data_IF_529509504087
#
_entry.id   IF_529509504087
#
_cell.length_a   1.000
_cell.length_b   1.000
_cell.length_c   1.000
_cell.angle_alpha   90.00
_cell.angle_beta   90.00
_cell.angle_gamma   90.00
#
_symmetry.space_group_name_H-M   'P 1'
#
loop_
_entity.id
_entity.type
_entity.pdbx_description
1 polymer ?
#
# COMPACT_ATOMS: atom_id res chain seq x y z
N UNK A 1 -4.69 -31.24 5.02
CA UNK A 1 -3.58 -30.78 5.57
C UNK A 1 -2.18 -30.74 5.21
N UNK A 2 -1.52 -29.24 4.82
CA UNK A 2 -0.27 -28.98 4.13
C UNK A 2 1.04 -28.79 5.21
N UNK A 3 1.60 -29.58 5.61
CA UNK A 3 2.52 -30.11 6.79
C UNK A 3 3.63 -28.58 6.71
N UNK A 4 4.02 -28.20 5.36
CA UNK A 4 4.90 -27.57 4.87
C UNK A 4 4.55 -26.05 5.65
N UNK A 5 3.41 -25.74 5.28
CA UNK A 5 2.73 -24.60 5.87
C UNK A 5 2.54 -24.25 7.28
N UNK A 6 2.33 -25.33 8.13
CA UNK A 6 1.74 -25.39 9.30
C UNK A 6 3.28 -24.85 9.98
N UNK A 7 4.52 -25.73 9.75
CA UNK A 7 5.91 -25.89 9.98
C UNK A 7 6.62 -23.93 9.79
N UNK A 8 6.15 -23.78 8.95
CA UNK A 8 6.49 -22.40 8.29
C UNK A 8 5.63 -21.29 9.05
N UNK A 9 4.36 -21.71 9.37
CA UNK A 9 3.51 -20.40 10.83
C UNK A 9 4.49 -20.61 11.83
N UNK A 10 4.67 -22.04 12.37
CA UNK A 10 4.91 -22.03 14.05
C UNK A 10 6.40 -21.28 13.87
N UNK A 11 7.08 -21.66 12.54
CA UNK A 11 8.67 -20.63 13.12
C UNK A 11 8.54 -19.51 12.85
N UNK A 12 7.59 -18.70 11.79
CA UNK A 12 7.25 -17.28 12.11
C UNK A 12 6.36 -17.31 14.05
N UNK A 13 5.71 -17.78 13.82
CA UNK A 13 4.98 -17.29 15.50
C UNK A 13 6.14 -17.12 16.63
N UNK A 14 6.90 -18.08 16.56
CA UNK A 14 8.22 -18.56 17.42
C UNK A 14 9.42 -17.65 17.48
N UNK A 15 10.23 -16.66 16.39
CA UNK A 15 10.32 -15.67 16.26
C UNK A 15 9.73 -14.34 16.83
N UNK A 16 8.36 -14.32 16.51
CA UNK A 16 7.83 -13.34 17.02
C UNK A 16 7.43 -13.31 18.55
N UNK A 17 7.36 -14.07 19.00
CA UNK A 17 7.32 -14.70 20.87
C UNK A 17 9.14 -14.04 21.03
N UNK A 18 10.00 -14.77 20.62
CA UNK A 18 11.54 -14.46 20.78
C UNK A 18 11.36 -12.99 21.19
N UNK A 19 10.89 -12.18 19.74
CA UNK A 19 11.05 -10.73 19.47
C UNK A 19 10.73 -9.69 20.62
N UNK A 20 9.17 -10.31 20.89
CA UNK A 20 8.46 -9.69 22.26
C UNK A 20 9.30 -10.11 23.78
N UNK A 21 9.84 -11.14 23.83
CA UNK A 21 10.78 -11.38 25.08
C UNK A 21 11.77 -10.97 25.26
N UNK A 22 13.08 -10.28 23.69
CA UNK A 22 14.00 -9.84 23.66
C UNK A 22 13.79 -8.33 23.45
N UNK A 23 12.24 -7.63 24.26
CA UNK A 23 12.01 -6.56 23.98
C UNK A 23 12.35 -6.04 23.01
N UNK A 24 12.31 -6.35 21.53
CA UNK A 24 12.18 -5.67 20.16
C UNK A 24 11.28 -4.84 19.95
N UNK A 25 10.43 -4.71 20.91
CA UNK A 25 9.03 -3.65 20.64
C UNK A 25 9.73 -2.43 20.75
N UNK A 26 10.65 -1.74 21.82
CA UNK A 26 11.39 -0.81 21.45
C UNK A 26 11.66 0.14 20.70
N UNK A 27 12.02 -1.04 19.90
CA UNK A 27 13.07 -0.69 18.91
C UNK A 27 11.82 -0.78 17.35
N UNK A 28 10.79 -0.58 17.65
CA UNK A 28 10.19 -1.06 16.42
C UNK A 28 9.28 0.28 16.11
N UNK A 29 8.14 0.13 15.17
CA UNK A 29 7.44 1.64 14.74
C UNK A 29 6.42 1.67 15.43
N UNK A 30 5.33 2.49 15.45
CA UNK A 30 4.91 2.50 16.60
C UNK A 30 3.68 1.49 15.72
N UNK A 31 2.79 1.54 14.65
CA UNK A 31 2.23 0.33 14.70
C UNK A 31 2.09 -0.58 15.24
N UNK A 32 3.54 -1.73 15.55
CA UNK A 32 3.44 -2.96 15.95
C UNK A 32 3.28 -2.59 17.26
N UNK A 33 3.43 -1.75 17.78
CA UNK A 33 3.72 -1.46 19.32
C UNK A 33 2.11 -0.83 19.86
N UNK A 34 1.28 0.08 19.12
CA UNK A 34 0.18 0.33 19.26
C UNK A 34 -0.60 -1.25 19.07
N UNK A 35 -0.73 -1.92 18.24
CA UNK A 35 -1.25 -3.41 18.16
C UNK A 35 -0.92 -4.51 19.15
N UNK A 36 0.37 -4.21 19.56
CA UNK A 36 0.48 -5.16 20.70
C UNK A 36 0.09 -4.83 22.14
N UNK A 37 0.35 -3.35 22.29
CA UNK A 37 -0.58 -3.40 23.57
C UNK A 37 -2.31 -2.97 23.71
N UNK A 38 -2.77 -3.45 22.76
CA UNK A 38 -4.56 -2.96 22.71
C UNK A 38 -4.41 -4.48 22.78
N UNK A 39 -3.74 -5.09 22.10
CA UNK A 39 -4.07 -6.62 22.47
C UNK A 39 -3.95 -6.93 23.50
N UNK A 40 -3.08 -7.45 24.20
CA UNK A 40 -2.33 -7.70 25.49
C UNK A 40 -3.17 -7.19 26.07
N UNK A 41 -3.60 -5.47 26.69
CA UNK A 41 -5.05 -4.98 27.35
C UNK A 41 -6.15 -5.63 26.94
N UNK A 42 -6.53 -6.23 25.64
CA UNK A 42 -8.00 -7.06 25.84
C UNK A 42 -7.31 -8.57 26.23
N UNK A 43 -6.73 -8.80 27.04
CA UNK A 43 -6.43 -9.94 27.53
C UNK A 43 -5.96 -11.09 27.08
N UNK A 44 -5.06 -10.85 25.81
CA UNK A 44 -4.96 -11.67 25.04
C UNK A 44 -3.20 -12.82 25.12
N UNK A 45 -2.99 -14.07 25.24
CA UNK A 45 -1.56 -14.40 25.57
C UNK A 45 -0.73 -13.66 24.63
N UNK A 46 0.43 -14.21 24.89
CA UNK A 46 1.25 -13.56 24.12
C UNK A 46 1.62 -14.58 22.74
N UNK A 47 1.49 -15.63 23.24
CA UNK A 47 1.54 -16.80 21.33
C UNK A 47 0.13 -16.20 20.79
N UNK A 48 -1.12 -15.72 21.52
CA UNK A 48 -1.90 -15.66 20.49
C UNK A 48 -1.83 -14.22 19.81
N UNK A 49 -0.84 -13.13 20.41
CA UNK A 49 -0.47 -11.92 19.89
C UNK A 49 0.45 -11.96 18.39
N UNK A 50 1.64 -13.44 18.93
CA UNK A 50 2.10 -13.40 17.49
C UNK A 50 1.93 -14.25 16.73
N UNK A 51 1.06 -15.12 16.90
CA UNK A 51 -0.09 -15.46 15.57
C UNK A 51 -0.65 -14.75 14.94
N UNK A 52 -1.21 -13.52 15.61
CA UNK A 52 -2.46 -12.89 15.20
C UNK A 52 -0.94 -11.58 14.24
N UNK A 53 -0.35 -11.63 14.25
CA UNK A 53 1.04 -10.79 14.13
C UNK A 53 1.77 -11.94 12.48
N UNK A 54 1.66 -12.76 12.72
CA UNK A 54 2.17 -13.49 11.57
C UNK A 54 0.85 -13.39 10.37
N UNK A 55 -0.69 -13.42 10.77
CA UNK A 55 -1.59 -12.99 10.04
C UNK A 55 -0.85 -11.79 9.35
N UNK A 56 -0.98 -10.42 10.14
CA UNK A 56 -0.65 -9.40 9.77
C UNK A 56 0.48 -9.25 8.76
N UNK A 57 1.38 -9.49 8.90
CA UNK A 57 2.49 -9.80 8.43
C UNK A 57 2.43 -10.23 7.05
N UNK A 58 1.69 -11.03 6.78
CA UNK A 58 0.90 -11.50 5.60
C UNK A 58 0.19 -10.36 4.47
N UNK A 59 -0.38 -9.41 5.35
CA UNK A 59 -1.15 -8.78 4.88
C UNK A 59 -0.56 -8.00 4.42
N UNK A 60 0.56 -6.99 5.16
CA UNK A 60 1.54 -5.57 4.74
C UNK A 60 2.58 -6.29 3.45
N UNK A 61 2.99 -7.74 3.60
CA UNK A 61 4.00 -7.69 2.28
C UNK A 61 3.30 -8.29 1.76
N UNK A 62 1.93 -9.38 1.70
CA UNK A 62 1.71 -10.19 0.51
C UNK A 62 1.31 -9.37 -0.81
N UNK A 63 0.52 -7.85 -0.76
CA UNK A 63 0.90 -7.33 -1.92
C UNK A 63 2.17 -5.97 -2.22
N UNK A 64 2.81 -5.61 -1.38
CA UNK A 64 3.69 -4.90 -1.42
C UNK A 64 4.64 -5.23 -2.16
N UNK A 65 5.43 -6.52 -1.29
CA UNK A 65 6.55 -7.23 -2.26
C UNK A 65 6.26 -7.42 -3.62
N UNK A 66 5.32 -7.81 -4.35
CA UNK A 66 5.08 -7.93 -5.66
C UNK A 66 4.66 -6.92 -6.45
N UNK A 67 4.12 -5.99 -5.93
CA UNK A 67 3.91 -4.52 -6.41
C UNK A 67 4.99 -3.92 -6.33
N UNK A 68 6.18 -4.31 -5.74
CA UNK A 68 7.86 -3.35 -5.66
C UNK A 68 8.40 -4.15 -6.49
N UNK A 69 8.52 -5.52 -6.75
CA UNK A 69 8.67 -6.10 -7.88
C UNK A 69 8.52 -5.96 -9.04
N UNK A 70 7.27 -5.83 -9.78
CA UNK A 70 6.73 -5.55 -10.39
C UNK A 70 6.95 -3.86 -11.10
N UNK A 71 7.02 -3.10 -10.08
CA UNK A 71 7.45 -1.15 -10.62
C UNK A 71 8.98 -1.17 -10.85
N UNK A 72 9.88 -2.28 -10.22
CA UNK A 72 11.22 -2.04 -10.18
C UNK A 72 11.48 -3.30 -11.75
N UNK A 73 10.38 -3.64 -12.50
CA UNK A 73 10.46 -4.37 -13.37
C UNK A 73 10.08 -3.77 -14.41
N UNK A 74 9.21 -3.20 -14.26
CA UNK A 74 8.65 -2.13 -15.64
C UNK A 74 9.51 -0.59 -15.87
N UNK A 75 9.92 0.01 -14.50
CA UNK A 75 10.86 1.22 -14.82
C UNK A 75 11.88 0.62 -15.73
N UNK A 76 12.67 -0.71 -15.03
CA UNK A 76 14.02 -0.90 -15.40
C UNK A 76 14.20 -1.45 -17.16
N UNK A 77 13.02 -2.09 -17.57
CA UNK A 77 12.60 -2.72 -18.60
C UNK A 77 12.78 -2.05 -19.86
N UNK A 78 12.29 -0.97 -19.70
CA UNK A 78 12.07 0.46 -20.63
C UNK A 78 13.08 1.63 -20.36
N UNK A 79 14.14 1.89 -21.36
CA UNK A 79 15.46 2.75 -20.77
C UNK A 79 14.41 3.97 -20.95
N UNK A 80 13.35 4.49 -21.44
CA UNK A 80 12.70 5.77 -21.30
C UNK A 80 12.24 6.01 -19.91
N UNK A 81 11.45 5.29 -19.50
CA UNK A 81 10.71 5.35 -18.46
C UNK A 81 11.90 5.20 -17.22
N UNK A 82 12.99 4.46 -17.27
CA UNK A 82 14.37 4.52 -16.48
C UNK A 82 14.75 6.29 -16.30
N UNK A 83 15.16 6.55 -17.35
CA UNK A 83 15.92 7.78 -18.12
C UNK A 83 14.73 9.15 -17.08
N UNK A 84 13.27 9.03 -17.09
CA UNK A 84 12.54 10.18 -16.77
C UNK A 84 12.16 9.76 -15.83
N UNK A 85 12.14 9.03 -15.04
CA UNK A 85 12.35 8.55 -13.26
C UNK A 85 13.32 9.01 -12.66
N UNK A 86 14.21 8.60 -13.49
CA UNK A 86 15.76 9.11 -13.06
C UNK A 86 16.11 10.42 -12.75
N UNK A 87 15.62 10.84 -13.85
CA UNK A 87 15.37 12.73 -14.11
C UNK A 87 14.79 13.55 -12.87
N UNK A 88 13.41 12.93 -12.91
CA UNK A 88 12.90 13.43 -11.56
C UNK A 88 13.33 13.24 -10.05
N UNK A 89 13.82 11.81 -10.05
CA UNK A 89 14.28 11.52 -8.89
C UNK A 89 15.62 12.91 -8.50
N UNK A 90 16.76 12.37 -9.48
CA UNK A 90 16.83 13.23 -9.12
C UNK A 90 16.99 14.95 -8.70
N UNK A 91 16.51 15.61 -8.76
CA UNK A 91 15.56 16.89 -8.43
C UNK A 91 15.39 16.96 -6.74
N UNK A 92 15.55 15.46 -6.06
CA UNK A 92 15.36 15.46 -4.78
C UNK A 92 16.61 14.86 -4.26
N UNK A 93 17.74 14.50 -4.67
CA UNK A 93 19.16 14.37 -4.24
C UNK A 93 19.91 15.24 -3.69
N UNK A 94 20.39 15.21 -2.98
CA UNK A 94 21.68 16.06 -2.58
C UNK A 94 23.14 15.41 -2.63
N UNK A 95 23.79 16.06 -2.58
CA UNK A 95 25.25 15.49 -3.11
C UNK A 95 26.16 16.49 -1.88
N UNK A 96 26.87 15.54 -1.07
CA UNK A 96 28.06 16.13 0.05
C UNK A 96 29.35 15.51 -0.67
N UNK A 97 30.32 15.94 -0.40
CA UNK A 97 31.75 15.83 -1.02
C UNK A 97 32.78 16.00 0.61
N UNK A 98 32.60 14.63 0.92
CA UNK A 98 33.54 14.05 1.83
C UNK A 98 34.51 14.34 2.03
N UNK A 99 35.18 15.23 2.49
CA UNK A 99 36.28 15.60 2.49
C UNK A 99 37.64 14.94 3.76
N UNK A 100 37.71 13.64 2.52
CA UNK A 100 38.45 12.93 3.09
C UNK A 100 38.87 11.17 2.20
N UNK A 101 38.04 10.84 1.94
CA UNK A 101 38.16 9.20 0.55
C UNK A 101 37.53 9.49 -0.03
N UNK A 102 37.14 10.56 -1.09
CA UNK A 102 36.80 10.52 -2.69
C UNK A 102 34.92 9.78 -2.63
N UNK A 103 34.35 9.64 -1.48
CA UNK A 103 33.32 8.94 -1.36
C UNK A 103 32.40 10.10 -1.93
N UNK A 104 31.26 10.13 -2.82
CA UNK A 104 30.47 11.06 -2.98
C UNK A 104 29.68 9.84 -2.06
N UNK A 105 28.78 11.50 -0.83
CA UNK A 105 27.31 10.77 -0.46
C UNK A 105 26.41 11.56 -1.16
N UNK A 106 24.92 10.56 -1.59
CA UNK A 106 23.46 11.28 -1.82
C UNK A 106 23.24 10.74 -1.05
N UNK A 107 22.21 11.95 -1.09
CA UNK A 107 20.96 12.28 -0.06
C UNK A 107 19.95 12.33 -0.35
N UNK A 108 18.56 11.25 -0.71
CA UNK A 108 17.49 11.51 -1.33
C UNK A 108 16.13 12.26 -0.25
N UNK A 109 15.90 13.04 -0.38
CA UNK A 109 15.00 13.86 0.34
C UNK A 109 14.02 13.11 0.26
N UNK A 110 12.97 12.57 0.88
CA UNK A 110 12.57 11.29 1.14
C UNK A 110 10.75 12.46 1.16
N UNK A 111 10.91 13.74 2.23
CA UNK A 111 9.72 14.55 2.01
C UNK A 111 9.28 15.03 0.96
N UNK A 112 10.40 15.05 -0.14
CA UNK A 112 9.79 15.10 -1.47
C UNK A 112 9.38 14.72 -2.44
N UNK A 113 9.64 13.03 -2.00
CA UNK A 113 9.17 11.93 -3.17
C UNK A 113 7.58 12.19 -3.57
N UNK A 114 7.29 12.89 -3.00
CA UNK A 114 5.39 12.90 -3.20
C UNK A 114 5.21 14.07 -3.98
N UNK A 115 6.23 14.78 -4.84
CA UNK A 115 6.85 15.78 -5.67
C UNK A 115 7.26 14.85 -7.05
N UNK A 116 7.46 13.57 -7.19
CA UNK A 116 7.78 12.47 -8.07
C UNK A 116 6.73 11.58 -8.88
N UNK A 117 5.77 12.48 -9.46
CA UNK A 117 4.69 12.74 -10.13
C UNK A 117 4.79 11.88 -11.19
N UNK A 118 5.98 11.82 -12.07
CA UNK A 118 6.28 10.39 -13.02
C UNK A 118 6.35 9.23 -12.71
N UNK A 119 7.20 9.05 -11.56
CA UNK A 119 7.56 7.79 -10.31
C UNK A 119 5.93 7.23 -10.20
N UNK A 120 5.33 8.23 -9.52
CA UNK A 120 3.64 7.63 -9.05
C UNK A 120 2.73 7.34 -10.10
N UNK A 121 2.84 7.86 -11.70
CA UNK A 121 2.20 7.61 -12.57
C UNK A 121 2.56 5.98 -12.74
N UNK A 122 4.00 5.81 -13.03
CA UNK A 122 4.27 4.24 -13.43
C UNK A 122 3.94 3.51 -12.60
N UNK A 123 4.43 4.13 -11.06
CA UNK A 123 3.38 3.10 -9.71
C UNK A 123 1.97 2.71 -10.11
N UNK A 124 1.02 3.58 -10.51
CA UNK A 124 -0.72 3.26 -10.36
C UNK A 124 -0.33 2.58 -11.34
N UNK A 125 0.19 3.20 -12.35
CA UNK A 125 -0.22 1.74 -14.08
C UNK A 125 0.06 0.53 -13.74
N UNK A 126 1.33 0.58 -13.16
CA UNK A 126 1.77 -0.84 -12.55
C UNK A 126 0.51 -1.72 -12.05
N UNK A 127 0.28 -0.99 -10.91
CA UNK A 127 -0.77 -1.61 -10.30
C UNK A 127 -2.30 -1.57 -10.75
N UNK A 128 -2.18 -0.90 -11.87
CA UNK A 128 -3.37 -1.07 -12.66
C UNK A 128 -3.53 -2.21 -13.66
N UNK A 129 -2.43 -2.32 -14.29
CA UNK A 129 -2.31 -3.43 -15.04
C UNK A 129 -1.56 -4.62 -14.79
N UNK A 130 -1.16 -5.06 -13.56
CA UNK A 130 -0.79 -6.15 -12.95
C UNK A 130 -1.60 -6.44 -11.49
N UNK A 131 -2.34 -5.75 -10.93
CA UNK A 131 -3.10 -5.64 -10.03
C UNK A 131 -4.07 -7.11 -10.09
N UNK A 132 -4.24 -7.98 -9.51
CA UNK A 132 -5.33 -9.16 -9.66
C UNK A 132 -5.89 -8.99 -8.78
N UNK A 133 -6.92 -8.47 -7.77
CA UNK A 133 -7.77 -8.35 -6.34
C UNK A 133 -8.87 -8.63 -7.19
N UNK A 134 -9.70 -9.49 -6.02
CA UNK A 134 -11.31 -9.11 -5.58
C UNK A 134 -11.42 -8.47 -4.75
N UNK A 135 -13.04 -7.81 -4.94
CA UNK A 135 -13.28 -7.01 -3.56
C UNK A 135 -15.12 -7.74 -3.24
N UNK A 136 -14.85 -9.15 -2.46
CA UNK A 136 -15.81 -9.72 -1.90
C UNK A 136 -16.37 -8.64 -1.02
N UNK A 137 -17.71 -8.91 -1.08
CA UNK A 137 -18.96 -7.76 -0.44
C UNK A 137 -20.36 -8.97 0.23
N UNK A 138 -20.59 -9.11 1.07
CA UNK A 138 -21.71 -9.95 1.65
C UNK A 138 -23.00 -8.92 1.51
N UNK A 139 -23.79 -9.57 0.66
CA UNK A 139 -25.23 -8.77 0.27
C UNK A 139 -25.95 -9.08 2.00
N UNK A 140 -26.29 -8.13 2.72
CA UNK A 140 -27.04 -8.12 4.08
C UNK A 140 -28.16 -7.90 3.55
N UNK A 141 -29.00 -7.75 2.91
CA UNK A 141 -30.43 -7.07 2.45
C UNK A 141 -30.58 -7.50 0.88
N UNK A 142 -31.42 -7.81 0.78
CA UNK A 142 -31.62 -7.90 -0.98
C UNK A 142 -31.88 -6.66 -1.67
N UNK A 143 -30.34 -6.69 -2.79
CA UNK A 143 -30.19 -5.06 -3.12
C UNK A 143 -30.80 -5.53 -4.47
N UNK A 144 -30.96 -4.07 -5.25
CA UNK A 144 -31.24 -4.02 -6.73
C UNK A 144 -29.95 -3.02 -7.37
N UNK A 145 -29.32 -3.91 -8.12
CA UNK A 145 -27.80 -2.66 -8.62
C UNK A 145 -28.63 -2.49 -10.64
N UNK A 146 -28.99 -1.30 -10.51
CA UNK A 146 -29.52 -0.53 -11.99
C UNK A 146 -27.88 -0.05 -12.23
N UNK A 147 -27.69 -0.11 -13.38
CA UNK A 147 -27.14 0.52 -14.60
C UNK A 147 -27.96 1.10 -15.74
N UNK A 148 -27.39 2.32 -16.63
CA UNK A 148 -28.20 2.87 -17.40
C UNK A 148 -28.87 1.09 -18.63
N UNK A 149 -28.21 0.04 -18.40
CA UNK A 149 -28.54 -0.84 -19.48
C UNK A 149 -29.24 -1.88 -19.06
N UNK A 150 -29.12 -2.40 -17.74
CA UNK A 150 -29.70 -3.17 -16.94
C UNK A 150 -29.75 -3.69 -15.53
N UNK A 151 -30.52 -4.32 -15.15
CA UNK A 151 -30.95 -4.29 -13.59
C UNK A 151 -30.97 -5.64 -13.42
N UNK A 152 -30.00 -5.51 -11.44
CA UNK A 152 -29.72 -6.71 -11.36
C UNK A 152 -30.23 -7.16 -9.74
N UNK A 153 -31.34 -7.71 -9.54
CA UNK A 153 -31.71 -8.41 -8.44
C UNK A 153 -30.70 -9.09 -7.29
N UNK A 154 -30.26 -8.96 -6.40
CA UNK A 154 -29.01 -9.70 -6.08
C UNK A 154 -29.96 -10.01 -4.31
N UNK A 155 -30.04 -11.30 -3.79
CA UNK A 155 -30.53 -11.99 -3.03
C UNK A 155 -29.25 -11.63 -1.18
N UNK A 156 -30.37 -11.17 -0.54
CA UNK A 156 -29.45 -11.82 0.58
C UNK A 156 -28.83 -12.78 0.98
N UNK A 157 -27.53 -12.47 1.54
CA UNK A 157 -26.56 -13.86 1.43
C UNK A 157 -25.53 -14.16 0.55
N UNK A 158 -26.18 -13.49 -0.53
CA UNK A 158 -25.39 -13.52 -1.50
C UNK A 158 -23.92 -13.03 -1.34
N UNK A 159 -22.87 -13.54 -2.28
CA UNK A 159 -21.47 -12.53 -2.23
C UNK A 159 -21.55 -12.14 -3.95
N UNK A 160 -21.26 -10.55 -4.00
CA UNK A 160 -20.70 -9.74 -4.60
C UNK A 160 -19.12 -10.09 -4.71
N UNK A 161 -18.51 -9.80 -5.52
CA UNK A 161 -17.06 -9.54 -6.20
C UNK A 161 -16.85 -8.92 -7.24
N UNK A 162 -15.81 -8.14 -6.55
CA UNK A 162 -15.45 -6.54 -7.57
C UNK A 162 -14.27 -7.72 -8.10
N UNK A 163 -14.41 -7.63 -9.48
CA UNK A 163 -13.08 -8.20 -10.32
C UNK A 163 -12.47 -6.70 -10.53
N UNK A 164 -11.25 -7.18 -9.80
CA UNK A 164 -10.62 -5.75 -10.30
C UNK A 164 -10.02 -5.96 -11.54
N UNK A 165 -9.31 -7.05 -12.27
CA UNK A 165 -8.70 -7.43 -13.32
C UNK A 165 -9.63 -6.67 -14.67
N UNK A 166 -11.03 -6.99 -14.69
CA UNK A 166 -11.79 -6.46 -16.08
C UNK A 166 -12.26 -5.36 -15.83
N UNK A 167 -12.00 -4.79 -14.55
CA UNK A 167 -12.80 -3.13 -14.49
C UNK A 167 -10.90 -2.25 -14.95
N UNK A 168 -10.00 -2.91 -14.62
CA UNK A 168 -8.45 -2.50 -14.87
C UNK A 168 -8.14 -2.31 -16.07
N UNK A 169 -8.67 -3.54 -16.96
CA UNK A 169 -8.41 -3.81 -18.32
C UNK A 169 -9.54 -3.16 -19.76
N UNK A 170 -10.53 -2.86 -18.68
CA UNK A 170 -12.47 -2.55 -19.32
C UNK A 170 -11.58 -0.98 -20.56
N UNK A 171 -11.24 -1.53 -21.80
CA UNK A 171 -11.27 -0.08 -23.03
C UNK A 171 -11.93 0.79 -22.69
N UNK A 172 -13.02 0.27 -22.82
CA UNK A 172 -14.13 1.32 -22.36
C UNK A 172 -13.91 2.49 -21.53
N UNK A 173 -13.39 2.52 -20.27
CA UNK A 173 -12.64 3.66 -18.96
C UNK A 173 -11.46 3.32 -19.91
N UNK A 174 -10.43 2.85 -19.86
CA UNK A 174 -8.93 2.95 -19.83
C UNK A 174 -8.38 2.73 -21.62
N UNK A 175 -9.51 3.07 -22.79
CA UNK A 175 -8.73 3.51 -24.18
C UNK A 175 -8.51 2.29 -24.71
N UNK A 176 -7.93 2.70 -25.91
CA UNK A 176 -7.40 1.32 -26.44
C UNK A 176 -6.40 0.39 -25.92
N UNK A 177 -5.98 1.36 -25.14
CA UNK A 177 -4.74 0.63 -24.47
C UNK A 177 -4.21 0.07 -23.41
N UNK A 178 -5.59 0.01 -22.72
CA UNK A 178 -5.79 -0.70 -21.57
C UNK A 178 -5.25 -2.43 -21.14
N UNK A 179 -5.22 -3.23 -22.15
CA UNK A 179 -4.13 -3.92 -21.95
C UNK A 179 -2.70 -3.84 -22.65
N UNK A 180 -2.01 -2.68 -22.20
CA UNK A 180 -0.75 -2.29 -22.47
C UNK A 180 -0.20 -1.40 -20.68
N UNK A 181 0.80 -1.68 -20.89
CA UNK A 181 1.30 -0.87 -19.43
C UNK A 181 1.56 0.69 -19.86
N UNK A 182 1.14 1.18 -20.29
CA UNK A 182 1.13 3.12 -20.91
C UNK A 182 1.37 3.95 -19.51
N UNK A 183 2.80 4.05 -19.22
CA UNK A 183 3.45 4.72 -17.81
C UNK A 183 3.03 5.73 -18.03
N UNK A 184 2.48 6.86 -18.89
CA UNK A 184 2.15 8.53 -18.91
C UNK A 184 0.68 8.63 -18.76
N UNK A 185 -0.28 7.33 -17.85
CA UNK A 185 -1.74 6.82 -17.84
C UNK A 185 -1.91 7.94 -16.74
N UNK A 186 -1.60 7.95 -15.86
CA UNK A 186 -1.80 8.60 -14.55
C UNK A 186 -0.70 10.19 -14.30
N UNK A 187 -0.59 10.72 -15.32
CA UNK A 187 0.49 11.76 -15.77
C UNK A 187 -0.31 12.89 -15.60
N UNK A 188 0.16 14.07 -15.21
CA UNK A 188 -0.67 15.51 -15.22
C UNK A 188 -1.83 15.48 -16.13
N UNK A 189 -2.62 16.05 -15.75
CA UNK A 189 -3.75 16.10 -16.55
C UNK A 189 -4.88 14.86 -17.14
N UNK A 190 -4.28 14.43 -16.89
CA UNK A 190 -5.25 12.67 -17.29
C UNK A 190 -6.18 12.44 -15.78
N UNK A 191 -7.47 12.33 -16.63
CA UNK A 191 -8.47 12.22 -15.88
C UNK A 191 -9.03 10.44 -15.56
N UNK A 192 -8.61 9.75 -14.58
CA UNK A 192 -9.27 8.54 -14.36
C UNK A 192 -10.70 8.49 -13.80
N UNK A 193 -11.78 7.28 -14.42
CA UNK A 193 -12.93 7.88 -12.94
C UNK A 193 -12.31 7.61 -12.02
N UNK A 194 -12.66 7.84 -10.75
CA UNK A 194 -12.52 7.62 -9.43
C UNK A 194 -12.89 6.16 -9.11
N UNK A 195 -13.22 5.40 -9.43
CA UNK A 195 -14.19 4.11 -9.33
C UNK A 195 -13.37 3.07 -10.06
N UNK A 196 -12.62 3.59 -11.26
CA UNK A 196 -12.08 2.74 -12.29
C UNK A 196 -10.62 2.06 -11.73
N UNK A 197 -9.74 2.67 -10.66
CA UNK A 197 -8.64 2.28 -10.43
C UNK A 197 -9.39 1.66 -8.39
N UNK A 198 -8.27 0.59 -8.58
CA UNK A 198 -8.43 0.00 -7.02
C UNK A 198 -6.63 -0.53 -6.95
N UNK A 199 -6.05 0.31 -6.43
CA UNK A 199 -4.64 0.16 -6.26
C UNK A 199 -3.97 -1.29 -5.37
N UNK A 200 -4.62 -1.30 -4.26
CA UNK A 200 -5.05 -2.19 -3.41
C UNK A 200 -6.20 -3.39 -3.13
N UNK A 201 -6.05 -4.53 -2.77
CA UNK A 201 -7.20 -5.26 -2.10
C UNK A 201 -7.63 -4.21 -1.20
N UNK A 202 -8.75 -3.41 -0.92
CA UNK A 202 -9.36 -2.66 0.93
C UNK A 202 -8.47 -1.25 0.31
N UNK A 203 -8.42 -0.85 -0.44
CA UNK A 203 -7.92 0.56 -1.11
C UNK A 203 -9.49 1.33 -1.67
N UNK A 204 -10.78 1.70 -0.95
CA UNK A 204 -11.80 2.60 -1.44
C UNK A 204 -11.44 3.57 -1.83
N UNK A 205 -11.53 3.99 -3.22
CA UNK A 205 -11.48 5.31 -3.90
C UNK A 205 -10.10 5.66 -4.08
N UNK A 206 -9.57 5.57 -4.78
CA UNK A 206 -7.83 6.20 -5.12
C UNK A 206 -8.70 7.19 -5.94
N UNK A 207 -9.18 8.48 -5.81
CA UNK A 207 -8.58 9.57 -6.68
C UNK A 207 -8.43 11.01 -5.61
N UNK A 208 -7.44 11.83 -6.23
CA UNK A 208 -6.96 12.95 -5.59
C UNK A 208 -7.74 14.36 -5.12
N UNK A 209 -7.93 14.68 -3.93
CA UNK A 209 -8.38 15.63 -3.78
C UNK A 209 -7.61 16.33 -2.32
N UNK A 210 -6.62 17.61 -2.11
CA UNK A 210 -6.66 18.53 -1.10
C UNK A 210 -7.08 19.49 -0.60
N UNK A 211 -7.40 19.12 0.75
CA UNK A 211 -7.83 19.39 1.72
C UNK A 211 -7.14 19.87 3.03
N UNK A 212 -6.55 20.10 3.76
CA UNK A 212 -5.80 19.96 5.13
C UNK A 212 -6.76 20.56 6.33
N UNK A 213 -6.77 19.73 7.16
CA UNK A 213 -7.15 20.20 8.82
C UNK A 213 -6.52 19.07 9.94
N UNK A 214 -6.97 19.85 11.35
CA UNK A 214 -6.59 19.11 12.56
C UNK A 214 -7.66 17.95 12.93
N UNK A 215 -6.78 16.99 13.61
CA UNK A 215 -7.14 15.72 13.61
C UNK A 215 -8.21 15.61 14.52
N UNK A 216 -9.70 14.94 14.18
CA UNK A 216 -10.61 14.27 15.18
C UNK A 216 -10.80 13.34 14.68
N UNK A 217 -10.60 12.06 16.01
CA UNK A 217 -10.91 11.29 15.61
C UNK A 217 -12.35 10.46 14.97
N UNK A 218 -12.56 9.75 13.96
CA UNK A 218 -14.33 9.73 14.26
C UNK A 218 -14.70 8.39 15.24
N UNK A 219 -15.49 8.87 16.17
CA UNK A 219 -16.04 7.78 16.35
C UNK A 219 -15.85 6.42 16.06
N UNK A 220 -15.77 5.21 16.80
CA UNK A 220 -16.04 3.88 15.74
C UNK A 220 -17.71 3.47 15.55
N UNK A 221 -18.12 3.43 14.38
CA UNK A 221 -18.77 3.18 13.44
C UNK A 221 -19.27 1.53 13.42
N UNK A 222 -20.14 0.94 14.28
CA UNK A 222 -20.71 -0.54 14.79
C UNK A 222 -21.13 -0.24 13.76
N UNK A 223 -22.33 0.19 12.80
CA UNK A 223 -23.45 -0.06 12.37
C UNK A 223 -23.15 -0.44 10.98
N UNK A 224 -21.46 -0.13 10.09
CA UNK A 224 -21.16 -0.42 9.06
C UNK A 224 -19.32 -0.12 8.97
N UNK A 225 -19.04 -0.96 9.24
CA UNK A 225 -17.92 -2.13 9.52
C UNK A 225 -16.90 -1.63 8.22
N UNK A 226 -17.81 -1.16 7.01
CA UNK A 226 -17.15 -1.04 5.92
C UNK A 226 -16.75 0.33 5.67
N UNK A 227 -17.41 1.21 6.22
CA UNK A 227 -16.53 2.35 6.77
C UNK A 227 -15.14 2.53 7.06
N UNK A 228 -14.86 1.20 8.30
CA UNK A 228 -13.56 1.21 9.06
C UNK A 228 -12.12 1.34 7.73
N UNK A 229 -12.63 0.57 6.75
CA UNK A 229 -11.56 0.21 5.51
C UNK A 229 -11.47 0.90 4.78
N UNK A 230 -11.92 2.20 4.80
CA UNK A 230 -12.00 3.82 3.56
C UNK A 230 -10.67 4.08 4.38
N UNK A 231 -10.10 4.97 3.16
CA UNK A 231 -8.82 5.72 3.29
C UNK A 231 -10.11 7.22 4.12
N UNK A 232 -9.00 7.53 5.54
CA UNK A 232 -9.67 8.71 6.46
C UNK A 232 -10.44 9.67 5.30
N UNK A 233 -11.43 10.11 5.26
CA UNK A 233 -11.89 11.42 4.85
C UNK A 233 -11.54 12.71 5.19
N UNK A 234 -10.46 12.57 5.80
CA UNK A 234 -9.52 14.13 6.00
C UNK A 234 -7.79 13.35 5.65
N UNK A 235 -7.00 13.89 5.05
CA UNK A 235 -6.04 13.75 4.65
C UNK A 235 -5.16 13.41 5.94
N UNK A 236 -4.54 12.58 6.13
CA UNK A 236 -3.48 12.62 7.06
C UNK A 236 -1.92 12.52 6.50
N UNK A 237 -1.34 13.50 7.59
CA UNK A 237 -0.39 14.02 7.26
C UNK A 237 0.60 13.28 7.95
N UNK A 238 1.39 12.27 7.82
CA UNK A 238 2.32 11.47 8.85
C UNK A 238 3.81 12.35 8.62
N UNK A 239 4.09 12.90 9.91
CA UNK A 239 5.47 13.89 10.31
C UNK A 239 6.42 12.29 9.76
N UNK A 240 6.91 12.18 8.47
CA UNK A 240 8.35 10.85 8.39
C UNK A 240 9.55 11.49 8.73
N UNK A 241 9.93 10.69 10.29
CA UNK A 241 11.04 11.37 11.06
C UNK A 241 11.98 9.90 11.18
N UNK A 242 13.13 10.00 11.06
CA UNK A 242 13.93 9.27 11.42
C UNK A 242 13.62 8.94 12.66
N UNK A 243 13.76 7.30 12.62
CA UNK A 243 13.83 6.41 14.04
C UNK A 243 15.18 7.12 14.98
N UNK A 244 14.47 6.90 16.28
CA UNK A 244 15.04 7.70 17.22
C UNK A 244 16.54 6.75 17.38
N UNK A 245 17.67 7.59 17.25
CA UNK A 245 19.10 7.19 17.52
C UNK A 245 19.40 6.91 16.09
N UNK A 246 19.11 6.81 15.09
CA UNK A 246 19.24 6.69 13.49
C UNK A 246 19.48 7.96 12.96
N UNK A 247 18.75 9.54 13.82
CA UNK A 247 18.98 10.63 13.04
C UNK A 247 20.26 11.49 12.18
N UNK A 248 21.42 10.51 12.81
CA UNK A 248 22.58 10.74 11.98
C UNK A 248 23.26 9.39 11.22
N UNK A 249 22.59 8.35 11.12
CA UNK A 249 22.96 7.26 10.08
C UNK A 249 22.53 7.81 8.46
N UNK A 250 23.86 8.18 8.37
CA UNK A 250 24.55 8.29 7.04
C UNK A 250 24.18 6.50 5.89
N UNK A 251 23.36 6.18 5.32
CA UNK A 251 23.23 4.73 4.37
C UNK A 251 23.69 5.27 3.22
N UNK A 252 24.76 4.44 3.11
CA UNK A 252 25.98 4.18 1.98
C UNK A 252 25.78 3.39 1.54
N UNK A 253 25.32 3.38 -0.23
CA UNK A 253 25.57 2.67 -1.08
C UNK A 253 27.03 2.62 -1.81
N UNK A 254 27.55 1.35 -1.00
CA UNK A 254 29.15 1.24 -2.11
C UNK A 254 28.77 0.48 -3.52
N UNK A 255 29.01 1.29 -4.78
CA UNK A 255 28.90 0.73 -5.64
C UNK A 255 30.20 0.01 -6.20
#
# INVERSE_FOLDING_TARGET
MAPKAVVGREAVVRAMEQYYESGGLQDSSQLPRARYTILKESGMSVGDIARAECVFGLALNGNSVPAAFWVVWDVFSDAAVLSRVRQEVQGFISTAQNTGEGVQTLTLDLRRIKEALYLHAVIHETLRYRARGTGPRMVLEDVIISSNACEYHVEKGSTLILANESMHHDTAVWGPNADTLFPDRFSLGTRSPPTAFVALEGDPTSAPESLGGRWDEPGQDLSNMARENLPPLKKVMVDVAPRKGTENVVWRYVL
#
